data_IF_544298263409
#
_entry.id   IF_544298263409
#
_cell.length_a   1.000
_cell.length_b   1.000
_cell.length_c   1.000
_cell.angle_alpha   90.00
_cell.angle_beta   90.00
_cell.angle_gamma   90.00
#
_symmetry.space_group_name_H-M   'P 1'
#
loop_
_entity.id
_entity.type
_entity.pdbx_description
1 polymer ?
#
# COMPACT_ATOMS: atom_id res chain seq x y z
N UNK A 1 -17.62 -28.88 -17.69
CA UNK A 1 -16.55 -28.23 -16.76
C UNK A 1 -17.74 -27.87 -15.93
N UNK A 2 -17.74 -27.99 -14.59
CA UNK A 2 -18.88 -27.28 -13.24
C UNK A 2 -18.17 -25.71 -13.19
N UNK A 3 -18.82 -25.23 -12.75
CA UNK A 3 -18.64 -24.02 -12.59
C UNK A 3 -17.63 -23.45 -11.35
N UNK A 4 -18.29 -24.38 -10.36
CA UNK A 4 -16.80 -25.10 -8.91
C UNK A 4 -15.79 -25.37 -9.33
N UNK A 5 -15.63 -26.38 -10.50
CA UNK A 5 -14.20 -26.41 -11.47
C UNK A 5 -13.60 -25.44 -11.52
N UNK A 6 -14.06 -24.66 -12.68
CA UNK A 6 -13.98 -23.64 -13.08
C UNK A 6 -13.39 -22.37 -11.99
N UNK A 7 -14.04 -22.55 -11.08
CA UNK A 7 -13.74 -21.40 -9.93
C UNK A 7 -12.63 -21.91 -8.94
N UNK A 8 -12.47 -23.26 -8.86
CA UNK A 8 -11.50 -24.27 -8.11
C UNK A 8 -10.10 -23.77 -9.07
N UNK A 9 -10.36 -24.13 -10.34
CA UNK A 9 -9.27 -24.10 -11.11
C UNK A 9 -8.38 -22.57 -11.60
N UNK A 10 -9.25 -21.72 -11.63
CA UNK A 10 -9.32 -19.97 -11.60
C UNK A 10 -8.70 -19.66 -10.20
N UNK A 11 -8.74 -20.42 -8.75
CA UNK A 11 -8.83 -19.95 -7.63
C UNK A 11 -7.02 -20.96 -7.21
N UNK A 12 -7.09 -22.23 -8.30
CA UNK A 12 -5.48 -22.45 -7.86
C UNK A 12 -4.62 -21.83 -8.69
N UNK A 13 -5.12 -21.29 -9.78
CA UNK A 13 -4.26 -20.46 -10.71
C UNK A 13 -3.85 -19.15 -10.05
N UNK A 14 -4.95 -18.37 -9.93
CA UNK A 14 -5.16 -16.64 -9.47
C UNK A 14 -4.16 -17.14 -7.88
N UNK A 15 -3.63 -17.93 -7.52
CA UNK A 15 -2.81 -17.86 -6.47
C UNK A 15 -1.91 -16.62 -6.65
N UNK A 16 -1.85 -15.87 -5.63
CA UNK A 16 -1.18 -15.12 -5.38
C UNK A 16 -1.08 -13.48 -6.20
N UNK A 17 -1.85 -12.89 -6.48
CA UNK A 17 -1.55 -11.58 -6.61
C UNK A 17 -2.27 -10.32 -5.54
N UNK A 18 -1.50 -9.84 -5.44
CA UNK A 18 -1.41 -7.88 -5.22
C UNK A 18 -0.22 -7.39 -5.39
N UNK A 19 0.83 -8.18 -5.80
CA UNK A 19 1.96 -7.55 -6.21
C UNK A 19 2.33 -9.17 -6.83
N UNK A 20 2.04 -10.47 -7.03
CA UNK A 20 2.78 -11.50 -7.57
C UNK A 20 2.60 -11.85 -8.38
N UNK A 21 1.78 -11.25 -9.90
CA UNK A 21 2.07 -12.14 -10.73
C UNK A 21 2.80 -10.75 -12.17
N UNK A 22 4.19 -10.46 -12.15
CA UNK A 22 4.67 -10.80 -13.59
C UNK A 22 5.17 -11.77 -13.56
N UNK A 23 4.81 -13.11 -12.74
CA UNK A 23 5.70 -14.39 -12.70
C UNK A 23 5.00 -15.34 -13.63
N UNK A 24 3.99 -15.34 -14.53
CA UNK A 24 2.87 -16.07 -15.42
C UNK A 24 2.75 -15.46 -16.69
N UNK A 25 4.05 -14.52 -17.24
CA UNK A 25 4.13 -14.23 -18.30
C UNK A 25 4.85 -15.28 -19.61
N UNK A 26 3.61 -15.53 -20.23
CA UNK A 26 3.77 -15.94 -21.71
C UNK A 26 4.46 -14.91 -22.66
N UNK A 27 4.45 -13.66 -22.27
CA UNK A 27 4.83 -12.55 -23.52
C UNK A 27 5.91 -11.63 -22.76
N UNK A 28 6.24 -11.55 -23.67
CA UNK A 28 7.96 -10.72 -23.35
C UNK A 28 8.02 -9.10 -22.73
N UNK A 29 6.70 -8.94 -23.46
CA UNK A 29 6.50 -7.22 -22.71
C UNK A 29 6.41 -6.82 -21.77
N UNK A 30 5.43 -8.24 -20.42
CA UNK A 30 5.18 -7.78 -19.52
C UNK A 30 6.80 -7.69 -18.41
N UNK A 31 7.38 -8.89 -19.02
CA UNK A 31 8.49 -9.01 -17.91
C UNK A 31 9.59 -7.69 -18.20
N UNK A 32 9.45 -7.00 -19.39
CA UNK A 32 9.98 -5.82 -19.01
C UNK A 32 9.63 -4.61 -18.77
N UNK A 33 8.44 -4.81 -18.68
CA UNK A 33 7.38 -3.07 -18.11
C UNK A 33 7.80 -2.98 -16.88
N UNK A 34 7.22 -4.16 -16.13
CA UNK A 34 7.28 -4.26 -14.38
C UNK A 34 8.14 -3.59 -14.01
N UNK A 35 9.52 -4.35 -13.94
CA UNK A 35 10.55 -3.51 -13.14
C UNK A 35 10.87 -2.21 -13.82
N UNK A 36 10.53 -1.62 -14.74
CA UNK A 36 10.52 -0.27 -15.37
C UNK A 36 9.81 0.79 -15.04
N UNK A 37 8.51 0.15 -14.33
CA UNK A 37 7.28 0.71 -13.68
C UNK A 37 7.42 0.48 -12.17
N UNK A 38 8.19 -0.21 -12.12
CA UNK A 38 8.74 -0.41 -10.42
C UNK A 38 9.50 0.89 -9.78
N UNK A 39 10.72 0.87 -11.17
CA UNK A 39 11.94 1.39 -10.97
C UNK A 39 11.51 2.43 -11.09
N UNK A 40 10.57 3.36 -12.20
CA UNK A 40 9.90 4.80 -12.06
C UNK A 40 9.24 4.86 -10.93
N UNK A 41 8.75 4.08 -9.61
CA UNK A 41 7.95 4.19 -8.58
C UNK A 41 8.81 4.90 -6.76
N UNK A 42 9.72 3.62 -7.46
CA UNK A 42 11.25 3.70 -6.25
C UNK A 42 12.13 4.82 -6.68
N UNK A 43 12.16 5.56 -7.98
CA UNK A 43 12.97 6.80 -8.05
C UNK A 43 11.77 8.51 -7.36
N UNK A 44 10.66 7.90 -7.58
CA UNK A 44 9.37 8.58 -7.23
C UNK A 44 9.76 8.99 -5.89
N UNK A 45 9.26 8.04 -5.08
CA UNK A 45 9.50 7.66 -3.83
C UNK A 45 10.78 8.17 -3.30
N UNK A 46 11.84 8.07 -3.35
CA UNK A 46 13.04 8.35 -3.21
C UNK A 46 13.32 9.98 -3.49
N UNK A 47 13.01 10.14 -4.40
CA UNK A 47 13.04 11.96 -4.70
C UNK A 47 11.90 12.43 -3.98
N UNK A 48 11.07 12.15 -3.12
CA UNK A 48 10.24 12.50 -2.50
C UNK A 48 10.57 12.72 -0.71
N UNK A 49 11.22 11.27 -0.87
CA UNK A 49 11.68 11.11 0.77
C UNK A 49 13.40 12.63 1.06
N UNK A 50 14.05 12.30 -0.27
CA UNK A 50 15.03 12.98 -0.39
C UNK A 50 15.02 14.82 -0.27
N UNK A 51 13.65 15.35 -1.11
CA UNK A 51 13.21 16.66 -0.77
C UNK A 51 12.45 16.77 0.81
N UNK A 52 11.80 15.87 1.01
CA UNK A 52 11.54 15.60 2.82
C UNK A 52 12.69 15.74 3.59
N UNK A 53 13.69 15.52 3.39
CA UNK A 53 15.01 15.23 3.70
C UNK A 53 15.45 16.73 4.17
N UNK A 54 15.54 17.39 2.91
CA UNK A 54 16.17 19.12 2.76
C UNK A 54 15.00 19.83 3.46
N UNK A 55 13.80 19.46 4.03
CA UNK A 55 12.87 20.41 4.29
C UNK A 55 12.70 20.11 6.15
N UNK A 56 13.36 18.94 6.56
CA UNK A 56 13.39 18.48 7.74
C UNK A 56 13.85 19.36 8.95
N UNK A 57 14.57 21.03 8.24
CA UNK A 57 14.86 21.42 9.16
C UNK A 57 14.15 22.85 9.01
N UNK A 58 12.81 22.84 8.76
CA UNK A 58 12.24 24.15 9.18
C UNK A 58 10.96 23.85 10.25
N UNK A 59 10.74 24.57 10.66
CA UNK A 59 9.66 24.96 11.75
C UNK A 59 8.56 23.32 12.06
N UNK A 60 8.05 22.88 10.65
CA UNK A 60 7.03 21.78 11.10
C UNK A 60 7.85 20.77 11.07
N UNK A 61 8.63 20.11 11.65
CA UNK A 61 9.58 19.52 12.24
C UNK A 61 9.12 17.87 12.51
N UNK A 62 7.69 17.65 12.87
CA UNK A 62 6.86 17.01 13.79
C UNK A 62 6.48 16.21 12.41
N UNK A 63 5.31 17.01 11.56
CA UNK A 63 4.61 16.78 10.58
C UNK A 63 5.96 16.07 9.50
N UNK A 64 6.65 16.83 9.27
CA UNK A 64 7.64 16.21 7.79
C UNK A 64 8.72 15.34 8.63
N UNK A 65 8.52 14.61 9.56
CA UNK A 65 9.76 13.47 10.25
C UNK A 65 8.19 12.19 9.65
N UNK A 66 7.29 12.45 10.21
CA UNK A 66 5.95 11.41 10.42
C UNK A 66 5.71 10.74 8.94
N UNK A 67 5.94 12.09 7.89
CA UNK A 67 5.68 11.68 6.60
C UNK A 67 6.80 11.09 6.26
N UNK A 68 8.04 10.86 6.25
CA UNK A 68 9.49 11.06 5.69
C UNK A 68 9.19 9.58 6.24
N UNK A 69 9.00 9.38 7.43
CA UNK A 69 9.21 7.39 8.48
C UNK A 69 7.79 6.97 7.15
N UNK A 70 6.79 7.41 6.92
CA UNK A 70 5.57 6.71 5.90
C UNK A 70 5.97 6.56 4.68
N UNK A 71 6.67 7.76 4.03
CA UNK A 71 7.37 7.05 2.71
C UNK A 71 8.63 6.40 2.77
N UNK A 72 9.42 6.28 3.81
CA UNK A 72 10.34 5.49 4.00
C UNK A 72 9.97 4.02 4.32
N UNK A 73 8.91 3.40 4.70
CA UNK A 73 7.79 2.66 4.78
C UNK A 73 7.36 1.81 3.73
N UNK A 74 6.50 2.95 2.49
CA UNK A 74 6.15 2.63 1.01
C UNK A 74 7.22 2.56 0.48
N UNK A 75 8.49 3.14 0.64
CA UNK A 75 9.47 3.00 -0.27
C UNK A 75 10.24 1.39 -0.17
N UNK A 76 10.22 1.04 1.10
CA UNK A 76 10.82 -0.70 1.09
C UNK A 76 9.89 -1.25 0.99
N UNK A 77 8.65 -0.86 0.98
CA UNK A 77 7.58 -2.00 0.98
C UNK A 77 7.53 -2.13 -1.01
N UNK A 78 7.70 -1.02 -1.85
CA UNK A 78 8.07 -1.02 -2.96
C UNK A 78 9.35 -2.53 -3.50
N UNK A 79 10.52 -1.51 -2.45
CA UNK A 79 11.65 -2.58 -3.12
C UNK A 79 11.75 -3.82 -2.73
N UNK A 80 10.63 -4.59 -1.56
CA UNK A 80 11.14 -6.10 -1.10
C UNK A 80 10.15 -6.24 -1.73
N UNK A 81 8.65 -6.20 -2.68
CA UNK A 81 8.00 -6.57 -3.75
C UNK A 81 8.39 -6.87 -5.07
N UNK A 82 9.77 -6.51 -5.07
CA UNK A 82 11.13 -6.40 -6.91
C UNK A 82 11.91 -7.48 -5.70
N UNK A 83 12.29 -8.04 -4.96
CA UNK A 83 13.28 -8.83 -4.33
C UNK A 83 13.13 -10.15 -4.50
N UNK A 84 11.79 -10.82 -4.69
CA UNK A 84 11.27 -12.17 -5.25
C UNK A 84 11.62 -12.04 -6.74
N UNK A 85 11.28 -11.08 -7.47
CA UNK A 85 12.03 -11.19 -8.92
C UNK A 85 13.54 -11.11 -8.99
N UNK A 86 13.98 -10.08 -8.65
CA UNK A 86 15.14 -9.66 -8.69
C UNK A 86 16.54 -10.60 -8.15
N UNK A 87 16.09 -11.06 -7.16
CA UNK A 87 16.78 -11.22 -6.09
C UNK A 87 17.00 -13.04 -6.11
N UNK A 88 15.95 -13.40 -6.68
CA UNK A 88 15.22 -14.84 -6.73
C UNK A 88 15.08 -15.49 -5.12
N UNK A 89 14.10 -14.11 -4.88
CA UNK A 89 13.77 -14.20 -2.84
C UNK A 89 12.34 -15.46 -2.77
N UNK A 90 11.76 -15.86 -4.08
CA UNK A 90 10.56 -16.38 -4.12
C UNK A 90 10.87 -17.84 -3.59
N UNK A 91 12.31 -18.26 -3.60
CA UNK A 91 13.27 -18.94 -3.27
C UNK A 91 13.84 -19.24 -1.95
N UNK A 92 13.96 -18.09 -1.45
CA UNK A 92 14.88 -17.89 -0.61
C UNK A 92 14.67 -19.15 0.42
N UNK A 93 13.87 -19.75 1.43
CA UNK A 93 12.98 -20.88 2.21
C UNK A 93 13.08 -22.32 1.90
N UNK A 94 13.14 -22.38 0.56
CA UNK A 94 12.67 -23.26 0.24
C UNK A 94 13.21 -23.72 -1.79
N UNK A 95 14.40 -24.11 -1.49
CA UNK A 95 15.42 -24.32 -3.02
C UNK A 95 14.81 -25.32 -3.61
N UNK A 96 14.26 -24.44 -4.86
CA UNK A 96 14.07 -25.26 -5.90
C UNK A 96 12.26 -26.25 -5.61
N UNK A 97 11.69 -26.31 -4.93
CA UNK A 97 10.59 -27.25 -4.94
C UNK A 97 9.14 -26.48 -4.45
N UNK A 98 8.69 -24.95 -4.03
CA UNK A 98 7.58 -24.63 -3.88
C UNK A 98 8.72 -22.63 -3.43
N UNK A 99 7.40 -22.04 -4.14
CA UNK A 99 7.96 -20.59 -3.98
C UNK A 99 7.05 -20.03 -2.82
N UNK A 100 8.27 -19.25 -2.02
CA UNK A 100 7.81 -18.88 -0.74
C UNK A 100 7.38 -17.53 -0.61
N UNK A 101 7.41 -16.83 -1.82
CA UNK A 101 7.31 -15.34 -1.75
C UNK A 101 7.61 -14.15 -0.85
N UNK A 102 8.41 -14.20 -0.16
CA UNK A 102 9.18 -13.71 1.03
C UNK A 102 8.91 -12.16 0.74
N UNK A 103 9.14 -11.57 -0.40
CA UNK A 103 9.89 -10.40 -0.65
C UNK A 103 8.74 -9.49 -0.40
N UNK A 104 7.56 -10.34 -0.73
CA UNK A 104 6.16 -9.77 -0.77
C UNK A 104 5.27 -10.04 0.32
N UNK A 105 5.64 -11.19 1.55
CA UNK A 105 5.47 -11.18 2.77
C UNK A 105 5.94 -9.53 3.64
N UNK A 106 7.14 -9.18 3.11
CA UNK A 106 7.82 -7.79 3.94
C UNK A 106 7.26 -6.81 3.06
N UNK A 107 6.69 -6.82 1.88
CA UNK A 107 6.18 -5.82 1.37
C UNK A 107 4.80 -5.48 2.21
N UNK A 108 4.43 -6.49 1.92
CA UNK A 108 3.04 -6.32 3.12
C UNK A 108 3.00 -5.82 4.53
N UNK A 109 3.82 -6.34 5.09
CA UNK A 109 4.31 -5.56 6.34
C UNK A 109 4.91 -4.57 6.66
N UNK A 110 5.44 -3.73 6.01
CA UNK A 110 6.03 -2.39 5.64
C UNK A 110 5.19 -1.56 5.39
N UNK A 111 3.89 -1.88 4.23
CA UNK A 111 2.79 -1.28 3.87
C UNK A 111 2.13 -1.18 5.04
N UNK A 112 1.29 -2.26 5.61
CA UNK A 112 0.95 -2.34 6.77
C UNK A 112 1.57 -1.07 7.88
N UNK A 113 2.94 -1.21 8.26
CA UNK A 113 3.40 -0.33 9.04
C UNK A 113 3.24 1.29 8.61
N UNK A 114 3.43 1.50 7.22
CA UNK A 114 3.39 3.04 6.85
C UNK A 114 1.76 3.14 6.73
N UNK A 115 0.46 2.28 6.66
CA UNK A 115 -0.57 2.64 6.95
C UNK A 115 -0.69 2.97 8.05
N UNK A 116 -0.22 2.18 8.82
CA UNK A 116 -0.63 2.93 10.43
C UNK A 116 -0.48 4.06 11.23
N UNK A 117 0.95 4.08 10.63
CA UNK A 117 1.48 5.61 10.72
C UNK A 117 0.58 6.80 10.11
N UNK A 118 0.59 6.16 8.93
CA UNK A 118 -0.60 7.22 8.33
C UNK A 118 -1.48 7.42 8.52
N UNK A 119 -2.22 6.73 8.72
CA UNK A 119 -3.45 6.95 10.01
C UNK A 119 -3.68 7.71 11.47
N UNK A 120 -2.58 7.38 11.74
CA UNK A 120 -2.14 7.60 13.09
C UNK A 120 -2.25 9.03 13.45
N UNK A 121 -1.12 10.01 12.25
CA UNK A 121 -0.78 10.98 12.28
C UNK A 121 -1.82 11.51 11.43
N UNK A 122 -2.21 11.29 10.21
CA UNK A 122 -3.78 11.77 10.00
C UNK A 122 -4.90 12.33 10.50
N UNK A 123 -4.92 11.39 11.77
CA UNK A 123 -6.00 11.37 12.89
C UNK A 123 -5.33 12.67 14.38
N UNK A 124 -4.27 12.90 14.17
CA UNK A 124 -3.70 14.20 14.96
C UNK A 124 -3.64 15.39 14.23
N UNK A 125 -3.71 15.49 12.93
CA UNK A 125 -4.28 16.66 12.59
C UNK A 125 -5.60 16.73 12.25
N UNK A 126 -6.68 16.17 11.99
CA UNK A 126 -8.09 15.85 11.93
C UNK A 126 -8.46 16.54 13.48
N UNK A 127 -7.96 16.02 14.62
CA UNK A 127 -8.64 15.89 15.69
C UNK A 127 -7.49 16.96 17.08
N UNK A 128 -7.73 18.30 16.41
CA UNK A 128 -7.09 19.48 17.13
C UNK A 128 -8.17 19.48 18.61
N UNK A 129 -9.15 18.97 18.82
CA UNK A 129 -10.22 19.72 19.77
C UNK A 129 -11.58 18.96 19.97
N UNK A 130 -12.16 18.30 19.37
CA UNK A 130 -13.33 17.58 19.59
C UNK A 130 -13.61 16.25 20.10
N UNK A 131 -12.54 15.08 19.88
CA UNK A 131 -12.56 13.49 20.22
C UNK A 131 -11.79 13.40 21.56
N UNK A 132 -12.57 12.43 22.52
CA UNK A 132 -11.67 11.83 23.84
C UNK A 132 -10.84 10.97 22.83
N UNK A 133 -9.55 11.63 23.42
CA UNK A 133 -8.53 11.32 22.90
C UNK A 133 -7.96 9.67 22.87
N UNK A 134 -8.97 8.88 23.87
CA UNK A 134 -8.98 7.35 24.21
C UNK A 134 -9.40 6.87 23.36
N UNK A 135 -11.07 7.14 22.31
CA UNK A 135 -11.64 6.62 21.66
C UNK A 135 -10.48 6.42 20.41
N UNK A 136 -9.77 7.52 19.91
CA UNK A 136 -9.08 7.34 18.77
C UNK A 136 -7.79 6.70 19.36
N UNK A 137 -6.97 6.97 20.47
CA UNK A 137 -5.99 5.85 20.56
C UNK A 137 -7.05 4.26 20.64
N UNK A 138 -7.62 3.81 21.08
CA UNK A 138 -8.44 2.89 20.92
C UNK A 138 -8.66 2.33 19.10
N UNK A 139 -9.36 3.52 18.44
CA UNK A 139 -9.08 3.08 17.37
C UNK A 139 -7.70 2.51 15.76
N UNK A 140 -6.65 3.57 16.55
CA UNK A 140 -5.10 3.46 16.09
C UNK A 140 -5.01 2.27 16.37
N UNK A 141 -5.17 1.59 17.97
CA UNK A 141 -4.70 0.54 18.29
C UNK A 141 -5.46 -1.01 17.51
N UNK A 142 -6.79 -0.85 17.22
CA UNK A 142 -7.46 -1.75 16.61
C UNK A 142 -6.59 -1.88 15.00
N UNK A 143 -6.35 -0.82 14.57
CA UNK A 143 -6.15 -1.08 13.03
C UNK A 143 -4.58 -1.40 12.94
N UNK A 144 -3.79 -1.35 14.10
CA UNK A 144 -2.38 -1.35 14.12
C UNK A 144 -2.36 -3.07 14.39
N UNK A 145 -3.69 -3.82 15.28
CA UNK A 145 -3.66 -5.36 15.28
C UNK A 145 -3.74 -6.35 14.07
N UNK A 146 -4.61 -5.13 13.18
CA UNK A 146 -5.46 -6.07 12.15
C UNK A 146 -3.94 -5.56 11.63
N UNK A 147 -3.40 -4.51 11.19
CA UNK A 147 -2.23 -4.85 9.68
C UNK A 147 -1.53 -5.35 10.42
N UNK A 148 -0.87 -5.31 11.57
CA UNK A 148 0.30 -6.43 12.02
C UNK A 148 -0.12 -7.62 11.89
N UNK A 149 -0.72 -7.98 12.51
CA UNK A 149 -1.70 -9.46 12.69
C UNK A 149 -1.86 -9.66 11.10
N UNK A 150 -2.52 -9.13 10.26
CA UNK A 150 -2.64 -9.60 8.87
C UNK A 150 -1.45 -10.09 8.26
N UNK A 151 -0.61 -8.88 7.86
CA UNK A 151 0.77 -8.87 7.39
C UNK A 151 1.37 -9.76 8.09
N UNK A 152 1.52 -10.08 9.44
CA UNK A 152 3.00 -10.55 9.83
C UNK A 152 2.02 -12.18 9.82
N UNK A 153 1.22 -12.05 9.95
CA UNK A 153 0.52 -13.74 9.77
C UNK A 153 0.96 -14.23 8.23
N UNK A 154 -0.11 -13.37 7.71
CA UNK A 154 0.39 -13.88 6.09
C UNK A 154 1.91 -14.44 5.75
N UNK A 155 3.06 -12.99 6.73
CA UNK A 155 4.63 -13.16 6.32
C UNK A 155 5.09 -15.03 6.57
N UNK A 156 4.47 -15.36 8.12
CA UNK A 156 4.53 -16.10 8.73
C UNK A 156 4.01 -17.74 7.58
N UNK A 157 2.80 -17.77 7.67
CA UNK A 157 2.35 -18.70 6.89
C UNK A 157 2.78 -18.69 5.28
N UNK A 158 3.33 -17.59 4.80
CA UNK A 158 4.36 -17.68 3.62
C UNK A 158 5.51 -18.50 3.37
N UNK A 159 6.19 -18.37 4.91
CA UNK A 159 7.94 -18.92 5.37
C UNK A 159 7.22 -20.37 5.93
N UNK A 160 5.76 -20.45 5.73
CA UNK A 160 5.41 -22.39 5.55
C UNK A 160 4.65 -22.25 4.68
N UNK A 161 5.01 -21.93 3.45
CA UNK A 161 4.37 -22.41 2.25
C UNK A 161 2.37 -22.94 2.37
N UNK A 162 1.78 -22.24 3.12
CA UNK A 162 0.47 -22.05 3.57
C UNK A 162 -0.29 -21.13 2.68
N UNK A 163 -1.49 -21.65 1.73
CA UNK A 163 -2.47 -21.10 0.88
C UNK A 163 -3.56 -20.29 1.73
N UNK A 164 -3.47 -20.40 3.28
CA UNK A 164 -4.01 -19.56 4.29
C UNK A 164 -3.63 -18.03 3.74
N UNK A 165 -2.17 -18.09 3.94
CA UNK A 165 -1.87 -16.88 3.66
C UNK A 165 -2.29 -15.83 2.46
N UNK A 166 -2.91 -16.00 1.44
CA UNK A 166 -3.94 -15.56 0.92
C UNK A 166 -5.04 -15.06 1.58
N UNK A 167 -5.75 -15.39 2.67
CA UNK A 167 -6.73 -14.66 3.52
C UNK A 167 -6.28 -13.90 4.22
N UNK A 168 -5.19 -13.56 4.89
CA UNK A 168 -4.55 -12.63 5.61
C UNK A 168 -4.14 -11.55 4.41
N UNK A 169 -3.83 -12.03 3.77
CA UNK A 169 -3.42 -10.71 2.10
C UNK A 169 -4.87 -9.97 1.97
N UNK A 170 -6.15 -10.43 1.91
CA UNK A 170 -7.56 -9.73 1.39
C UNK A 170 -7.89 -8.87 2.65
N UNK A 171 -7.52 -9.64 3.75
CA UNK A 171 -7.96 -8.95 5.07
C UNK A 171 -6.90 -7.78 5.38
N UNK A 172 -5.51 -7.63 5.16
CA UNK A 172 -4.80 -6.41 4.75
C UNK A 172 -5.50 -5.39 3.77
N UNK A 173 -5.82 -5.94 2.61
CA UNK A 173 -6.26 -5.26 1.85
C UNK A 173 -7.53 -4.75 1.78
N UNK A 174 -8.55 -5.17 2.93
CA UNK A 174 -9.68 -4.58 3.63
C UNK A 174 -9.32 -3.31 4.40
N UNK A 175 -8.17 -3.87 4.98
CA UNK A 175 -8.33 -2.94 6.21
C UNK A 175 -7.26 -1.70 5.88
N UNK A 176 -6.44 -1.74 4.89
CA UNK A 176 -5.92 -0.68 4.17
C UNK A 176 -6.76 0.80 3.01
N UNK A 177 -7.83 -0.35 2.84
CA UNK A 177 -8.56 0.32 1.96
C UNK A 177 -9.97 1.03 3.13
N UNK A 178 -10.03 0.28 4.09
CA UNK A 178 -10.92 0.89 5.57
C UNK A 178 -10.11 1.98 5.81
N UNK A 179 -8.84 2.47 6.22
CA UNK A 179 -8.20 2.79 6.18
C UNK A 179 -7.99 4.21 5.67
N UNK A 180 -7.46 4.19 4.08
CA UNK A 180 -7.91 5.44 3.07
C UNK A 180 -9.55 5.88 3.34
N UNK A 181 -10.42 5.29 3.53
CA UNK A 181 -11.89 5.75 3.20
C UNK A 181 -12.29 6.76 4.22
N UNK A 182 -11.74 6.23 5.60
CA UNK A 182 -11.56 7.27 6.91
C UNK A 182 -10.72 8.28 6.45
N UNK A 183 -9.66 8.63 6.23
CA UNK A 183 -8.43 9.21 5.92
C UNK A 183 -9.84 10.29 4.79
N UNK A 184 -10.17 9.98 3.31
CA UNK A 184 -11.00 10.52 2.70
C UNK A 184 -12.40 11.41 3.58
N UNK A 185 -12.97 10.48 4.16
CA UNK A 185 -14.35 10.91 4.49
C UNK A 185 -14.00 12.37 5.68
N UNK A 186 -13.06 12.14 6.55
CA UNK A 186 -12.22 13.26 7.63
C UNK A 186 -11.72 14.14 6.92
N UNK A 187 -10.78 13.82 5.44
CA UNK A 187 -10.55 15.09 4.77
C UNK A 187 -11.61 16.33 4.51
N UNK A 188 -12.16 15.56 3.39
CA UNK A 188 -13.54 16.29 3.03
C UNK A 188 -14.40 17.05 4.33
N UNK A 189 -14.77 15.98 5.56
CA UNK A 189 -15.34 16.69 6.33
C UNK A 189 -14.22 18.04 7.05
N UNK A 190 -13.73 18.05 7.16
CA UNK A 190 -11.67 19.04 7.62
C UNK A 190 -12.16 19.99 6.73
N UNK A 191 -12.09 19.78 5.15
CA UNK A 191 -12.49 21.23 4.13
C UNK A 191 -13.79 21.52 4.11
N UNK A 192 -14.67 21.32 4.59
CA UNK A 192 -15.58 21.76 4.70
C UNK A 192 -15.89 23.15 6.23
N UNK A 193 -15.18 22.70 6.92
CA UNK A 193 -15.21 23.45 8.70
C UNK A 193 -13.84 24.64 8.21
N UNK A 194 -13.24 25.00 7.60
CA UNK A 194 -12.30 25.22 7.82
C UNK A 194 -12.26 26.61 6.76
N UNK A 195 -12.15 27.97 7.09
CA UNK A 195 -12.62 28.95 6.41
C UNK A 195 -11.14 29.37 5.23
N UNK A 196 -10.15 29.07 6.07
CA UNK A 196 -8.49 29.62 5.40
C UNK A 196 -9.11 28.77 4.04
N UNK A 197 -8.29 29.43 2.77
CA UNK A 197 -8.04 28.69 1.56
C UNK A 197 -7.17 27.81 1.57
N UNK A 198 -5.87 28.34 2.17
CA UNK A 198 -4.82 27.20 2.37
C UNK A 198 -4.91 25.84 2.70
N UNK A 199 -5.60 25.67 3.87
CA UNK A 199 -5.99 24.70 4.18
C UNK A 199 -7.20 23.51 3.71
N UNK A 200 -8.04 24.69 3.05
CA UNK A 200 -9.08 23.88 2.06
C UNK A 200 -8.15 23.26 1.25
N UNK A 201 -7.60 23.81 0.47
CA UNK A 201 -7.02 22.93 -0.71
C UNK A 201 -5.73 22.06 -0.37
N UNK A 202 -4.99 21.69 0.94
CA UNK A 202 -4.68 20.63 1.66
C UNK A 202 -5.02 19.55 2.01
N UNK A 203 -5.99 20.00 2.87
CA UNK A 203 -7.23 19.06 3.03
C UNK A 203 -7.63 18.22 1.56
N UNK A 204 -8.10 19.06 0.48
CA UNK A 204 -8.88 18.38 -0.63
C UNK A 204 -7.43 17.91 -1.55
N UNK A 205 -6.92 17.89 -1.10
CA UNK A 205 -5.29 17.38 -1.67
C UNK A 205 -5.19 15.89 -1.01
N UNK A 206 -5.23 15.73 0.41
CA UNK A 206 -5.04 14.76 1.43
C UNK A 206 -6.22 13.65 0.85
N UNK A 207 -7.42 14.24 0.70
CA UNK A 207 -8.84 13.63 0.16
C UNK A 207 -8.25 12.99 -1.31
N UNK A 208 -7.95 13.96 -1.83
CA UNK A 208 -7.68 13.53 -3.45
C UNK A 208 -6.67 12.07 -3.55
N UNK A 209 -6.05 12.38 -2.48
CA UNK A 209 -4.68 11.30 -2.03
C UNK A 209 -5.20 10.01 -1.91
N UNK A 210 -6.52 10.10 -0.90
CA UNK A 210 -6.79 8.37 -0.73
C UNK A 210 -7.56 8.02 -1.26
N UNK A 211 -8.12 9.02 -2.36
CA UNK A 211 -9.31 8.36 -3.35
C UNK A 211 -8.33 8.05 -4.32
N UNK A 212 -7.41 8.28 -5.03
CA UNK A 212 -6.01 7.70 -5.67
C UNK A 212 -5.65 6.27 -5.22
N UNK A 213 -5.51 6.51 -3.94
CA UNK A 213 -4.76 5.04 -3.13
C UNK A 213 -5.91 4.18 -3.23
N UNK A 214 -7.30 4.43 -3.11
CA UNK A 214 -7.96 3.47 -3.22
C UNK A 214 -8.90 2.98 -4.43
N UNK A 215 -8.62 3.57 -5.57
CA UNK A 215 -8.68 3.35 -7.02
C UNK A 215 -7.48 2.45 -6.87
N UNK A 216 -6.93 2.41 -6.81
CA UNK A 216 -5.33 1.93 -7.04
C UNK A 216 -5.67 0.30 -6.56
N UNK A 217 -5.99 0.29 -5.32
CA UNK A 217 -6.37 -1.14 -4.47
C UNK A 217 -7.25 -1.78 -5.07
N UNK A 218 -8.55 -1.41 -5.49
CA UNK A 218 -9.66 -1.92 -6.12
C UNK A 218 -8.80 -2.19 -7.72
N UNK A 219 -7.73 -1.28 -8.10
CA UNK A 219 -7.06 -1.67 -9.48
C UNK A 219 -6.53 -3.08 -9.83
N UNK A 220 -5.88 -2.78 -8.53
CA UNK A 220 -4.82 -4.24 -8.41
C UNK A 220 -5.56 -5.27 -8.05
N UNK A 221 -6.82 -5.30 -6.96
CA UNK A 221 -7.77 -6.57 -6.68
C UNK A 221 -8.01 -6.51 -8.21
N UNK A 222 -8.57 -6.26 -8.92
CA UNK A 222 -9.39 -6.45 -10.19
C UNK A 222 -7.87 -7.68 -11.17
N UNK A 223 -6.79 -6.75 -11.26
CA UNK A 223 -5.52 -7.10 -11.86
C UNK A 223 -5.18 -8.41 -11.61
N UNK A 224 -5.37 -8.62 -10.28
CA UNK A 224 -5.47 -10.41 -9.37
C UNK A 224 -6.31 -11.42 -10.34
N UNK A 225 -7.41 -11.15 -10.86
CA UNK A 225 -8.22 -11.69 -11.43
C UNK A 225 -7.20 -12.17 -12.83
N UNK A 226 -6.93 -11.54 -13.27
CA UNK A 226 -6.61 -11.99 -14.88
C UNK A 226 -4.56 -12.42 -14.53
N UNK A 227 -4.34 -13.66 -15.95
CA UNK A 227 -3.08 -14.18 -15.73
C UNK A 227 -2.15 -13.40 -16.40
N UNK A 228 -2.36 -11.90 -16.92
CA UNK A 228 -1.23 -11.12 -17.34
C UNK A 228 -1.29 -9.72 -17.27
N UNK A 229 -0.21 -9.25 -17.86
CA UNK A 229 -0.30 -7.38 -17.49
C UNK A 229 -1.85 -7.11 -18.27
N UNK A 230 -2.29 -6.38 -17.24
CA UNK A 230 -3.35 -5.70 -17.57
C UNK A 230 -3.16 -4.07 -17.72
N UNK A 231 -3.94 -3.14 -18.54
CA UNK A 231 -4.16 -2.26 -17.94
C UNK A 231 -4.53 -1.79 -17.11
N UNK A 232 -5.19 -2.21 -16.05
CA UNK A 232 -5.60 -2.10 -14.85
C UNK A 232 -3.96 -2.02 -14.00
N UNK A 233 -3.06 -2.75 -13.95
CA UNK A 233 -2.03 -2.87 -13.26
C UNK A 233 -1.36 -1.24 -13.20
N UNK A 234 -1.15 -0.90 -14.57
CA UNK A 234 -0.68 0.31 -14.94
C UNK A 234 -1.39 1.31 -14.67
N UNK A 235 -2.53 1.41 -14.51
CA UNK A 235 -3.27 2.77 -14.37
C UNK A 235 -3.06 2.22 -12.66
N UNK A 236 -3.00 1.59 -12.02
CA UNK A 236 -2.67 1.21 -10.37
C UNK A 236 -1.74 2.18 -10.40
N UNK A 237 -0.27 1.75 -11.27
CA UNK A 237 0.73 2.68 -10.43
C UNK A 237 0.49 4.00 -10.80
N UNK A 238 0.03 4.20 -11.89
CA UNK A 238 -0.18 5.96 -12.45
C UNK A 238 -1.13 6.40 -10.68
N UNK A 239 -2.31 5.88 -10.14
CA UNK A 239 -2.84 5.92 -9.20
C UNK A 239 -1.85 6.03 -7.90
N UNK A 240 -0.97 5.39 -8.06
CA UNK A 240 0.08 5.57 -6.83
C UNK A 240 1.01 6.45 -6.61
N UNK A 241 1.74 6.77 -8.36
CA UNK A 241 2.14 8.30 -8.44
C UNK A 241 1.23 9.14 -8.23
N UNK A 242 -0.11 9.50 -8.29
CA UNK A 242 -0.93 10.60 -8.10
C UNK A 242 -1.13 10.55 -6.46
N UNK A 243 -1.25 9.91 -5.79
CA UNK A 243 -1.54 9.46 -4.55
C UNK A 243 -0.10 10.05 -4.01
N UNK A 244 1.16 9.83 -4.38
CA UNK A 244 2.07 9.98 -3.14
C UNK A 244 2.44 11.89 -4.20
N UNK A 245 2.09 12.25 -5.02
CA UNK A 245 2.19 13.76 -5.65
C UNK A 245 0.82 14.74 -4.53
N UNK A 246 -0.23 14.33 -4.84
CA UNK A 246 -1.39 14.29 -4.04
C UNK A 246 -1.40 14.93 -2.55
N UNK A 247 -0.72 14.18 -1.79
CA UNK A 247 0.16 13.42 -1.19
C UNK A 247 1.28 14.47 -0.25
N UNK A 248 2.48 14.98 -0.66
CA UNK A 248 3.08 15.49 -0.59
C UNK A 248 2.35 17.05 -0.39
N UNK A 249 1.44 17.23 -1.47
CA UNK A 249 0.83 18.64 -1.78
C UNK A 249 0.28 18.94 -0.41
N UNK A 250 -0.12 18.36 0.03
CA UNK A 250 -0.90 17.84 1.18
C UNK A 250 -0.84 18.40 2.21
N UNK A 251 0.29 17.92 2.99
CA UNK A 251 1.27 18.12 3.76
C UNK A 251 2.74 18.89 3.70
N UNK A 252 2.84 19.32 2.97
CA UNK A 252 4.29 20.05 2.50
C UNK A 252 3.65 21.68 1.77
#
# INVERSE_FOLDING_TARGET
MSFCEAVKKHFIVSRFMLFQQFGELSDEVGYILSPIVKMIVIVALGTIVIAMIGKYKQKRKVITRNLMIMFVLYLLATLFSSFDILLGWEYLFSPGTEKTYIGMGLAFFFNGLGNIIYYWFTLEIYYEKSIEKEQRNKQVLIIAILEIGSTGTAMILRILISDISFLFTVIHMIVTMYIFMLVLINSVRSEVKIDEEEYKVRFRSIATAAGFAIVMIVLFAIDSLFAGVTIYSLIGWLCLIGACYYLHRGYV
#
